data_IF_494703089413
#
_entry.id   IF_494703089413
#
_cell.length_a   1.000
_cell.length_b   1.000
_cell.length_c   1.000
_cell.angle_alpha   90.00
_cell.angle_beta   90.00
_cell.angle_gamma   90.00
#
_symmetry.space_group_name_H-M   'P 1'
#
loop_
_entity.id
_entity.type
_entity.pdbx_description
1 polymer ?
#
# COMPACT_ATOMS: atom_id res chain seq x y z
N UNK A 1 0.88 51.94 0.28
CA UNK A 1 -0.05 50.67 0.40
C UNK A 1 0.17 50.07 -0.95
N UNK A 2 1.42 49.47 -1.92
CA UNK A 2 1.34 48.77 -2.92
C UNK A 2 0.82 47.48 -3.27
N UNK A 3 -0.43 47.73 -4.59
CA UNK A 3 -0.87 46.35 -4.50
C UNK A 3 -0.36 45.52 -5.38
N UNK A 4 0.23 44.55 -5.17
CA UNK A 4 0.84 43.37 -6.11
C UNK A 4 -0.14 43.19 -7.01
N UNK A 5 -0.16 43.18 -8.40
CA UNK A 5 -1.17 42.60 -9.21
C UNK A 5 -0.37 41.28 -9.56
N UNK A 6 -0.77 40.14 -9.46
CA UNK A 6 -0.31 38.99 -10.09
C UNK A 6 -1.26 38.83 -10.97
N UNK A 7 -0.61 39.00 -12.46
CA UNK A 7 -1.17 38.91 -13.82
C UNK A 7 -1.33 37.54 -13.73
N UNK A 8 -2.35 37.06 -13.88
CA UNK A 8 -2.30 35.55 -14.77
C UNK A 8 -1.57 35.21 -15.83
N UNK A 9 -0.43 34.11 -15.42
CA UNK A 9 0.80 33.79 -16.62
C UNK A 9 -0.38 33.03 -17.78
N UNK A 10 0.06 34.05 -19.19
CA UNK A 10 -0.17 33.40 -20.03
C UNK A 10 0.08 31.66 -20.33
N UNK A 11 -0.82 30.91 -20.60
CA UNK A 11 -0.18 29.39 -20.86
C UNK A 11 0.99 29.24 -21.82
N UNK A 12 1.86 28.70 -21.48
CA UNK A 12 2.93 28.45 -22.05
C UNK A 12 2.84 26.75 -22.51
N UNK A 13 4.22 26.81 -23.64
CA UNK A 13 3.71 24.91 -23.98
C UNK A 13 4.57 23.92 -23.17
N UNK A 14 5.27 24.25 -22.46
CA UNK A 14 6.71 23.80 -21.54
C UNK A 14 5.50 23.64 -20.28
N UNK A 15 4.82 24.27 -20.13
CA UNK A 15 4.00 24.01 -18.66
C UNK A 15 3.19 22.17 -19.05
N UNK A 16 2.92 22.01 -19.90
CA UNK A 16 2.99 21.03 -20.51
C UNK A 16 3.65 19.48 -20.71
N UNK A 17 4.43 18.39 -19.62
CA UNK A 17 5.01 17.90 -20.03
C UNK A 17 4.83 16.33 -20.80
N UNK A 18 5.23 16.23 -21.55
CA UNK A 18 4.80 15.11 -22.66
C UNK A 18 4.28 13.48 -21.80
N UNK A 19 3.62 13.08 -21.99
CA UNK A 19 2.95 11.61 -21.59
C UNK A 19 4.44 10.87 -21.52
N UNK A 20 4.78 10.05 -20.78
CA UNK A 20 5.48 8.65 -20.74
C UNK A 20 4.75 8.07 -21.97
N UNK A 21 5.77 7.31 -22.74
CA UNK A 21 5.40 6.38 -23.67
C UNK A 21 4.14 7.04 -24.77
N UNK A 22 4.35 8.28 -24.91
CA UNK A 22 4.18 9.14 -25.51
C UNK A 22 4.59 10.65 -26.47
N UNK A 23 3.69 11.29 -27.08
CA UNK A 23 3.91 12.76 -27.68
C UNK A 23 2.71 13.46 -27.29
N UNK A 24 3.40 14.82 -27.40
CA UNK A 24 2.58 16.26 -26.83
C UNK A 24 2.79 16.80 -28.20
N UNK A 25 1.65 17.44 -28.93
CA UNK A 25 1.35 18.20 -30.08
C UNK A 25 0.57 19.58 -29.67
N UNK A 26 1.65 20.79 -29.84
CA UNK A 26 0.72 22.02 -29.48
C UNK A 26 0.89 22.48 -30.60
N UNK A 27 -0.77 22.92 -30.94
CA UNK A 27 -1.04 24.10 -32.03
C UNK A 27 -1.26 25.26 -31.47
N UNK A 28 -1.18 26.71 -32.18
CA UNK A 28 -2.03 28.02 -32.14
C UNK A 28 -3.76 27.63 -32.05
N UNK A 29 -4.43 27.56 -31.16
CA UNK A 29 -5.75 27.49 -31.46
C UNK A 29 -6.94 29.02 -31.71
N UNK A 30 -8.35 28.92 -31.75
CA UNK A 30 -8.20 30.71 -32.12
C UNK A 30 -8.47 31.53 -30.94
N UNK A 31 -8.09 30.81 -29.21
CA UNK A 31 -8.52 31.80 -28.81
C UNK A 31 -7.22 31.58 -27.44
N UNK A 32 -6.21 30.69 -28.08
CA UNK A 32 -5.01 30.42 -27.44
C UNK A 32 -4.75 28.99 -27.84
N UNK A 33 -4.11 28.03 -26.94
CA UNK A 33 -2.95 27.08 -27.46
C UNK A 33 -3.85 25.98 -27.04
N UNK A 34 -3.82 25.10 -28.17
CA UNK A 34 -4.37 23.66 -27.71
C UNK A 34 -3.05 22.62 -27.92
N UNK A 35 -3.53 21.87 -26.79
CA UNK A 35 -2.32 20.81 -26.83
C UNK A 35 -2.66 19.24 -26.95
N UNK A 36 -2.51 18.46 -28.29
CA UNK A 36 -2.79 17.13 -28.10
C UNK A 36 -2.04 15.86 -27.65
N UNK A 37 -2.07 15.39 -26.69
CA UNK A 37 -1.15 14.43 -25.88
C UNK A 37 -1.68 12.86 -26.53
N UNK A 38 -0.89 12.19 -27.22
CA UNK A 38 -1.01 10.59 -27.85
C UNK A 38 0.09 9.98 -27.30
N UNK A 39 -0.86 8.78 -27.38
CA UNK A 39 -0.26 7.76 -26.52
C UNK A 39 0.80 7.10 -27.87
N UNK A 40 2.10 6.03 -27.85
CA UNK A 40 2.64 5.49 -29.10
C UNK A 40 1.72 4.20 -29.05
N UNK A 41 2.00 3.45 -30.20
CA UNK A 41 1.25 2.13 -30.58
C UNK A 41 1.79 0.93 -29.38
N UNK A 42 0.98 0.54 -29.09
CA UNK A 42 0.54 -0.67 -27.59
C UNK A 42 0.12 0.37 -26.59
N UNK A 43 0.06 1.67 -25.94
CA UNK A 43 0.06 2.52 -24.81
C UNK A 43 -1.34 3.53 -25.19
N UNK A 44 -1.71 3.44 -24.04
CA UNK A 44 -3.16 3.80 -23.93
C UNK A 44 -3.04 4.72 -22.24
N UNK A 45 -4.17 5.70 -22.39
CA UNK A 45 -4.13 6.83 -21.24
C UNK A 45 -4.43 5.71 -20.11
N UNK A 46 -4.75 6.14 -18.80
CA UNK A 46 -5.53 5.06 -18.04
C UNK A 46 -7.18 4.92 -17.86
N UNK A 47 -7.52 6.00 -18.61
CA UNK A 47 -8.85 5.96 -18.84
C UNK A 47 -8.98 4.94 -19.94
N UNK A 48 -8.58 4.65 -20.81
CA UNK A 48 -8.69 3.62 -22.16
C UNK A 48 -8.45 4.36 -23.60
N UNK A 49 -8.38 5.96 -23.58
CA UNK A 49 -8.26 7.10 -24.35
C UNK A 49 -6.94 7.03 -25.25
N UNK A 50 -6.87 6.80 -26.05
CA UNK A 50 -5.66 6.91 -26.67
C UNK A 50 -4.65 8.69 -27.00
N UNK A 51 -5.73 9.03 -26.97
CA UNK A 51 -5.77 10.69 -26.89
C UNK A 51 -6.58 11.65 -26.15
N UNK A 52 -5.27 12.62 -25.93
CA UNK A 52 -6.15 13.52 -24.97
C UNK A 52 -5.96 15.31 -25.38
N UNK A 53 -6.83 15.74 -25.17
CA UNK A 53 -6.46 17.45 -25.81
C UNK A 53 -6.57 18.09 -24.08
N UNK A 54 -5.53 19.17 -24.40
CA UNK A 54 -5.97 20.08 -23.18
C UNK A 54 -6.12 21.54 -24.10
N UNK A 55 -6.48 22.27 -23.36
CA UNK A 55 -6.77 23.39 -24.31
C UNK A 55 -6.63 25.16 -23.17
N UNK A 56 -5.74 26.23 -23.52
CA UNK A 56 -6.05 26.95 -22.53
C UNK A 56 -6.13 28.27 -23.45
N UNK A 57 -6.87 29.03 -22.61
CA UNK A 57 -7.94 30.19 -23.45
C UNK A 57 -6.85 31.31 -22.94
N UNK A 58 -6.51 32.50 -23.39
CA UNK A 58 -5.56 33.71 -23.36
C UNK A 58 -5.82 33.95 -21.63
N UNK A 59 -4.97 33.73 -20.69
CA UNK A 59 -4.63 33.91 -19.46
C UNK A 59 -6.30 32.92 -18.15
N UNK A 60 -6.22 32.18 -18.61
CA UNK A 60 -6.96 30.89 -18.38
C UNK A 60 -5.65 30.04 -17.64
N UNK A 61 -6.25 28.77 -16.88
CA UNK A 61 -5.39 27.45 -16.94
C UNK A 61 -5.94 26.58 -17.93
N UNK A 62 -5.19 25.62 -17.83
CA UNK A 62 -4.92 24.50 -18.89
C UNK A 62 -6.05 23.94 -18.38
N UNK A 63 -7.19 23.42 -19.22
CA UNK A 63 -8.35 22.64 -18.76
C UNK A 63 -8.00 21.41 -20.03
N UNK A 64 -8.02 20.03 -19.30
CA UNK A 64 -9.35 19.93 -17.99
C UNK A 64 -8.15 20.24 -16.75
N UNK A 65 -6.20 19.66 -16.83
CA UNK A 65 -5.68 20.13 -16.00
C UNK A 65 -4.71 20.51 -16.66
N UNK A 66 -3.69 20.96 -15.80
CA UNK A 66 -1.92 21.27 -16.22
C UNK A 66 -1.04 20.07 -16.29
N UNK A 67 -1.51 19.14 -16.26
CA UNK A 67 -0.93 17.45 -15.93
C UNK A 67 -1.49 16.37 -17.01
N UNK A 68 -0.40 16.17 -18.10
CA UNK A 68 -0.79 15.21 -19.02
C UNK A 68 -0.19 13.72 -18.00
N UNK A 69 -1.60 13.06 -18.04
CA UNK A 69 -1.36 11.66 -17.36
C UNK A 69 -0.43 10.70 -18.22
N UNK A 70 0.59 10.49 -17.80
CA UNK A 70 1.35 9.17 -18.67
C UNK A 70 0.93 7.64 -19.46
N UNK A 71 0.88 7.52 -20.40
CA UNK A 71 0.65 6.76 -20.88
C UNK A 71 1.14 5.04 -20.43
N UNK A 72 -0.23 4.10 -20.14
CA UNK A 72 0.60 2.92 -20.22
C UNK A 72 0.49 1.58 -20.64
N UNK A 73 1.27 0.57 -20.99
CA UNK A 73 1.27 -0.77 -21.73
C UNK A 73 -0.34 -1.02 -21.73
N UNK A 74 -0.34 -1.74 -23.06
CA UNK A 74 -1.82 -2.34 -23.59
C UNK A 74 -1.45 -3.83 -22.95
N UNK A 75 -0.54 -3.87 -23.03
CA UNK A 75 -0.05 -5.21 -22.27
C UNK A 75 -0.36 -5.22 -20.82
N UNK A 76 -1.71 -6.37 -21.06
CA UNK A 76 -1.60 -6.59 -19.49
C UNK A 76 -1.93 -7.71 -18.79
N UNK A 77 -2.04 -7.78 -17.69
CA UNK A 77 -2.38 -9.12 -17.21
C UNK A 77 -3.40 -9.29 -16.32
N UNK A 78 -4.16 -10.06 -15.30
CA UNK A 78 -4.68 -10.21 -14.36
C UNK A 78 -4.34 -9.89 -12.88
N UNK A 79 -4.80 -8.93 -12.08
CA UNK A 79 -4.60 -8.76 -10.75
C UNK A 79 -4.54 -9.53 -10.43
N UNK A 80 -3.59 -9.84 -9.37
CA UNK A 80 -4.01 -11.00 -8.29
C UNK A 80 -4.80 -10.20 -7.10
N UNK A 81 -5.57 -10.74 -6.36
CA UNK A 81 -6.15 -10.49 -5.35
C UNK A 81 -5.79 -11.11 -4.25
N UNK A 82 -4.98 -10.22 -2.80
CA UNK A 82 -4.18 -11.05 -1.68
C UNK A 82 -5.38 -10.37 -0.24
N UNK A 83 -4.82 -10.93 0.54
CA UNK A 83 -5.52 -11.00 1.63
C UNK A 83 -4.31 -10.83 2.80
N UNK A 84 -4.31 -10.13 3.29
CA UNK A 84 -3.09 -9.51 4.57
C UNK A 84 -3.58 -9.29 5.66
N UNK A 85 -3.36 -10.53 6.62
CA UNK A 85 -3.61 -10.96 7.60
C UNK A 85 -2.47 -10.86 8.65
N UNK A 86 -2.79 -9.04 9.40
CA UNK A 86 -1.63 -8.74 10.36
C UNK A 86 -2.09 -9.06 11.95
N UNK A 87 -1.31 -10.17 12.23
CA UNK A 87 -1.42 -10.06 13.66
C UNK A 87 -0.99 -10.00 14.26
N UNK A 88 -0.68 -9.39 15.97
CA UNK A 88 0.02 -8.97 17.01
C UNK A 88 -0.12 -9.83 17.91
N UNK A 89 1.47 -10.38 17.95
CA UNK A 89 1.53 -11.22 19.42
C UNK A 89 2.09 -10.78 20.55
N UNK A 90 1.59 -11.27 21.56
CA UNK A 90 2.79 -11.58 23.07
C UNK A 90 3.42 -12.58 23.46
N UNK A 91 4.78 -12.29 23.74
CA UNK A 91 5.60 -13.35 24.11
C UNK A 91 5.84 -13.47 25.35
N UNK A 92 5.95 -14.62 25.47
CA UNK A 92 6.24 -14.74 27.57
C UNK A 92 7.96 -14.79 27.56
N UNK A 93 7.75 -13.61 27.50
CA UNK A 93 9.58 -13.60 27.55
C UNK A 93 10.11 -12.38 26.71
N UNK A 94 11.42 -12.07 26.35
CA UNK A 94 12.33 -11.83 25.59
C UNK A 94 12.37 -12.19 24.01
N UNK A 95 11.98 -11.86 23.10
CA UNK A 95 11.95 -12.59 21.77
C UNK A 95 13.51 -11.92 21.02
N UNK A 96 14.31 -12.63 21.09
CA UNK A 96 15.33 -12.31 20.31
C UNK A 96 15.24 -11.97 18.62
N UNK A 97 15.78 -11.82 17.55
CA UNK A 97 15.92 -11.43 16.48
C UNK A 97 15.60 -12.67 15.12
N UNK A 98 16.38 -13.62 15.63
CA UNK A 98 16.53 -15.03 15.21
C UNK A 98 15.25 -15.93 15.30
N UNK A 99 14.78 -15.74 16.73
CA UNK A 99 13.33 -16.20 16.71
C UNK A 99 12.09 -15.92 15.75
N UNK A 100 12.14 -15.00 14.69
CA UNK A 100 11.37 -14.26 14.18
C UNK A 100 11.31 -15.17 12.77
N UNK A 101 12.30 -15.71 12.28
CA UNK A 101 12.29 -16.57 11.17
C UNK A 101 11.55 -17.93 11.28
N UNK A 102 12.21 -18.51 12.60
CA UNK A 102 11.85 -19.75 13.24
C UNK A 102 10.21 -19.59 13.47
N UNK A 103 9.79 -18.82 14.31
CA UNK A 103 8.34 -18.53 14.66
C UNK A 103 7.52 -19.23 12.98
N UNK A 104 7.82 -18.28 11.86
CA UNK A 104 6.90 -18.55 10.48
C UNK A 104 7.68 -19.42 10.14
N UNK A 105 8.63 -20.24 10.21
CA UNK A 105 9.27 -21.37 9.79
C UNK A 105 8.37 -22.53 10.72
N UNK A 106 8.08 -22.29 11.87
CA UNK A 106 7.17 -23.66 12.44
C UNK A 106 5.57 -23.16 12.03
N UNK A 107 5.20 -22.20 12.22
CA UNK A 107 3.87 -21.59 11.64
C UNK A 107 3.73 -21.93 10.35
N UNK A 108 4.41 -22.17 8.88
CA UNK A 108 4.49 -22.60 7.79
C UNK A 108 4.34 -24.34 7.50
N UNK A 109 4.29 -25.01 8.58
CA UNK A 109 4.40 -26.36 8.34
C UNK A 109 2.78 -26.45 8.70
N UNK A 110 1.39 -25.75 8.96
CA UNK A 110 0.16 -25.58 9.04
C UNK A 110 -0.58 -25.21 7.75
N UNK A 111 0.62 -24.62 7.34
CA UNK A 111 -0.06 -23.82 5.72
C UNK A 111 -0.77 -24.58 4.51
N UNK A 112 -0.05 -26.10 4.27
CA UNK A 112 -0.87 -27.31 3.75
C UNK A 112 -2.35 -27.56 3.92
N UNK A 113 -2.56 -27.84 5.49
CA UNK A 113 -3.68 -28.04 5.70
C UNK A 113 -4.29 -26.54 5.93
N UNK A 114 -4.23 -25.98 6.18
CA UNK A 114 -4.63 -24.28 6.52
C UNK A 114 -5.88 -23.76 5.25
N UNK A 115 -4.85 -24.27 4.21
CA UNK A 115 -4.88 -23.82 3.09
C UNK A 115 -6.10 -24.41 1.98
N UNK A 116 -6.45 -26.17 2.57
CA UNK A 116 -7.15 -26.51 2.15
C UNK A 116 -8.43 -26.22 2.86
N UNK A 117 -8.10 -26.20 4.12
CA UNK A 117 -9.71 -25.47 4.50
C UNK A 117 -10.29 -24.56 4.49
N UNK A 118 -9.30 -23.26 4.71
CA UNK A 118 -9.55 -21.98 3.71
C UNK A 118 -10.56 -22.22 2.21
N UNK A 119 -9.88 -22.61 1.52
CA UNK A 119 -10.39 -23.07 -0.04
C UNK A 119 -11.46 -23.65 0.18
N UNK A 120 -11.91 -25.16 1.07
CA UNK A 120 -12.96 -25.52 1.63
C UNK A 120 -13.84 -23.91 2.38
N UNK A 121 -13.85 -23.02 2.98
CA UNK A 121 -14.25 -22.44 3.44
C UNK A 121 -14.70 -21.09 2.23
N UNK A 122 -13.91 -21.13 1.42
CA UNK A 122 -14.65 -20.12 0.51
C UNK A 122 -15.24 -20.51 -0.86
N UNK A 123 -14.92 -22.22 -0.80
CA UNK A 123 -15.47 -22.93 -1.85
C UNK A 123 -17.03 -23.00 -1.79
N UNK A 124 -18.27 -22.78 -2.43
CA UNK A 124 -19.29 -22.82 -2.59
C UNK A 124 -19.94 -24.06 -3.57
N UNK A 125 -20.60 -24.30 -3.52
CA UNK A 125 -21.89 -25.36 -4.46
C UNK A 125 -21.47 -24.83 -5.90
N UNK A 126 -20.41 -25.85 -6.68
CA UNK A 126 -19.98 -25.74 -8.02
C UNK A 126 -19.00 -24.65 -8.45
N UNK A 127 -18.83 -23.59 -7.07
CA UNK A 127 -17.60 -22.97 -7.26
C UNK A 127 -16.23 -23.45 -6.37
N UNK A 128 -15.24 -23.37 -6.99
CA UNK A 128 -14.02 -23.79 -6.11
C UNK A 128 -13.20 -22.51 -5.99
N UNK A 129 -12.80 -22.28 -5.37
CA UNK A 129 -11.73 -21.50 -4.89
C UNK A 129 -10.73 -22.09 -3.98
N UNK A 130 -9.37 -21.24 -4.29
CA UNK A 130 -7.96 -21.74 -3.85
C UNK A 130 -7.24 -20.76 -3.50
N UNK A 131 -7.22 -21.00 -1.85
CA UNK A 131 -6.44 -20.05 -0.90
C UNK A 131 -5.13 -20.82 -0.82
N UNK A 132 -4.20 -19.60 -0.82
CA UNK A 132 -2.90 -19.94 -0.65
C UNK A 132 -1.88 -19.22 0.53
N UNK A 133 -1.82 -19.35 1.76
CA UNK A 133 0.12 -18.52 1.57
C UNK A 133 0.97 -18.35 1.33
N UNK A 134 1.26 -17.02 0.41
CA UNK A 134 2.29 -16.88 0.13
C UNK A 134 3.64 -17.05 0.65
N UNK A 135 3.47 -15.83 1.75
CA UNK A 135 4.41 -15.79 3.01
C UNK A 135 4.29 -14.95 3.82
N UNK A 136 4.91 -15.26 4.88
CA UNK A 136 4.93 -14.32 6.63
C UNK A 136 5.75 -13.44 6.33
N UNK A 137 5.46 -12.02 7.01
CA UNK A 137 6.77 -10.97 7.52
C UNK A 137 6.46 -10.80 8.85
N UNK A 138 7.36 -11.32 9.23
CA UNK A 138 7.38 -10.84 11.14
C UNK A 138 8.57 -9.68 11.15
N UNK A 139 7.93 -8.95 11.85
CA UNK A 139 8.67 -8.14 12.84
C UNK A 139 8.66 -7.76 14.01
N UNK A 140 9.48 -7.28 15.11
CA UNK A 140 10.17 -7.45 16.23
C UNK A 140 9.56 -5.52 16.32
N UNK A 141 8.52 -5.33 17.24
CA UNK A 141 7.91 -3.86 17.47
C UNK A 141 8.61 -3.70 18.85
N UNK A 142 8.70 -4.45 20.26
CA UNK A 142 9.37 -4.06 21.02
C UNK A 142 10.16 -5.77 21.68
N UNK A 143 10.58 -5.93 22.61
CA UNK A 143 11.21 -6.54 23.12
C UNK A 143 10.33 -7.74 23.69
N UNK A 144 8.99 -8.07 23.68
CA UNK A 144 7.95 -8.62 23.58
C UNK A 144 7.01 -9.24 22.96
N UNK A 145 7.15 -7.95 21.74
CA UNK A 145 5.83 -7.69 21.09
C UNK A 145 6.14 -8.30 19.17
N UNK A 146 5.93 -9.23 18.89
CA UNK A 146 5.65 -9.27 17.36
C UNK A 146 4.68 -9.08 16.28
N UNK A 147 4.86 -8.80 15.39
CA UNK A 147 3.85 -8.67 14.15
C UNK A 147 4.01 -9.61 13.27
N UNK A 148 2.78 -10.34 12.79
CA UNK A 148 3.19 -11.12 11.86
C UNK A 148 2.21 -10.65 10.63
N UNK A 149 2.66 -10.65 9.56
CA UNK A 149 2.02 -9.93 8.46
C UNK A 149 1.40 -11.32 7.37
N UNK A 150 0.79 -12.09 7.17
CA UNK A 150 0.19 -13.59 6.65
C UNK A 150 -0.32 -12.60 5.45
N UNK A 151 0.36 -13.36 4.12
CA UNK A 151 -0.13 -13.20 2.93
C UNK A 151 -0.45 -13.69 2.16
N UNK A 152 -2.06 -13.83 1.73
CA UNK A 152 -2.47 -14.80 1.07
C UNK A 152 -2.53 -14.41 -0.42
N UNK A 153 -3.15 -15.31 -1.52
CA UNK A 153 -3.83 -15.12 -2.29
C UNK A 153 -4.93 -16.03 -2.42
N UNK A 154 -6.19 -15.65 -2.86
CA UNK A 154 -7.33 -15.66 -3.59
C UNK A 154 -7.11 -16.32 -5.24
N UNK A 155 -7.37 -17.93 -5.40
CA UNK A 155 -7.56 -18.15 -6.76
C UNK A 155 -8.63 -18.95 -7.08
N UNK A 156 -9.66 -18.25 -7.73
CA UNK A 156 -10.94 -18.69 -8.24
C UNK A 156 -10.65 -19.84 -9.20
N UNK A 157 -11.54 -20.76 -9.45
CA UNK A 157 -11.74 -21.30 -10.79
C UNK A 157 -12.77 -20.20 -11.92
N UNK A 158 -13.41 -19.23 -11.45
CA UNK A 158 -13.87 -18.39 -12.55
C UNK A 158 -13.37 -17.37 -11.65
N UNK A 159 -12.52 -16.39 -12.47
CA UNK A 159 -12.28 -15.41 -12.07
C UNK A 159 -13.28 -13.65 -12.13
N UNK A 160 -14.49 -13.77 -11.14
CA UNK A 160 -15.06 -12.88 -11.10
C UNK A 160 -15.04 -12.01 -9.73
N UNK A 161 -15.34 -10.54 -9.96
CA UNK A 161 -14.89 -9.52 -9.00
C UNK A 161 -15.73 -10.34 -7.53
N UNK A 162 -17.11 -10.71 -7.84
CA UNK A 162 -17.81 -11.28 -6.85
C UNK A 162 -17.28 -12.01 -5.91
N UNK A 163 -16.51 -13.48 -6.72
CA UNK A 163 -15.56 -14.03 -6.34
C UNK A 163 -14.93 -14.05 -5.40
N UNK A 164 -14.05 -13.13 -5.74
CA UNK A 164 -12.85 -12.53 -4.80
C UNK A 164 -13.61 -11.88 -3.49
N UNK A 165 -14.33 -11.13 -3.45
CA UNK A 165 -15.05 -10.36 -2.48
C UNK A 165 -16.18 -11.65 -1.63
N UNK A 166 -16.51 -12.45 -1.78
CA UNK A 166 -16.79 -13.31 -1.03
C UNK A 166 -15.54 -13.84 -0.42
N UNK A 167 -15.01 -14.67 -0.66
CA UNK A 167 -13.62 -15.60 -0.32
C UNK A 167 -13.22 -14.30 0.53
N UNK A 168 -13.12 -13.12 0.07
CA UNK A 168 -12.18 -12.53 0.90
C UNK A 168 -12.95 -11.87 2.31
N UNK A 169 -14.37 -11.59 2.09
CA UNK A 169 -15.05 -11.40 3.68
C UNK A 169 -15.15 -12.62 4.22
N UNK A 170 -15.27 -14.12 3.93
CA UNK A 170 -14.86 -14.89 4.68
C UNK A 170 -13.65 -15.22 5.39
N UNK A 171 -12.89 -14.84 4.55
CA UNK A 171 -11.42 -15.51 5.43
C UNK A 171 -11.01 -13.50 6.33
N UNK A 172 -11.57 -12.67 6.24
CA UNK A 172 -12.03 -11.61 6.86
C UNK A 172 -12.39 -11.78 8.45
N UNK A 173 -13.51 -13.02 8.35
CA UNK A 173 -14.37 -13.37 9.73
C UNK A 173 -13.11 -14.29 10.10
N UNK A 174 -12.69 -15.40 9.36
CA UNK A 174 -11.78 -15.91 10.01
C UNK A 174 -10.84 -15.51 10.35
N UNK A 175 -10.08 -14.56 10.13
CA UNK A 175 -8.67 -14.06 10.42
C UNK A 175 -8.84 -12.91 11.66
N UNK A 176 -10.20 -12.56 11.77
CA UNK A 176 -10.67 -11.51 13.05
C UNK A 176 -10.61 -12.50 14.46
N UNK A 177 -9.80 -12.38 15.12
CA UNK A 177 -9.66 -13.06 16.56
C UNK A 177 -10.39 -12.31 17.68
N UNK A 178 -11.13 -11.52 17.13
CA UNK A 178 -12.46 -10.62 18.30
C UNK A 178 -13.82 -11.66 18.24
N UNK A 179 -13.96 -13.07 16.92
CA UNK A 179 -14.52 -13.74 16.67
C UNK A 179 -13.83 -15.09 17.09
N UNK A 180 -14.01 -16.05 18.08
CA UNK A 180 -13.17 -16.94 18.34
C UNK A 180 -13.45 -18.28 17.71
N UNK A 181 -14.80 -17.97 17.23
CA UNK A 181 -15.73 -19.13 16.68
C UNK A 181 -15.10 -19.64 15.33
N UNK A 182 -15.13 -18.41 14.92
CA UNK A 182 -14.54 -18.41 13.62
C UNK A 182 -12.99 -18.47 13.29
N UNK A 183 -12.02 -18.13 13.87
CA UNK A 183 -10.86 -17.75 13.97
C UNK A 183 -10.38 -19.06 14.85
N UNK A 184 -11.34 -19.94 15.28
CA UNK A 184 -10.23 -21.58 15.75
C UNK A 184 -9.95 -22.68 14.69
N UNK A 185 -10.49 -22.12 13.16
CA UNK A 185 -9.77 -22.57 12.43
C UNK A 185 -8.19 -22.34 11.97
N UNK A 186 -7.77 -21.27 12.19
CA UNK A 186 -6.63 -20.94 12.28
C UNK A 186 -5.93 -21.04 13.46
N UNK A 187 -6.43 -21.68 14.57
CA UNK A 187 -5.78 -21.98 16.34
C UNK A 187 -4.05 -22.26 16.01
N UNK A 188 -3.91 -22.89 15.01
CA UNK A 188 -1.99 -23.06 14.86
C UNK A 188 -0.85 -21.31 14.91
N UNK A 189 -1.79 -21.11 14.24
CA UNK A 189 -1.69 -19.67 13.90
C UNK A 189 -1.79 -18.54 15.17
N UNK A 190 -2.87 -18.82 15.86
CA UNK A 190 -2.82 -17.62 17.22
C UNK A 190 -2.08 -18.22 18.29
N UNK A 191 -1.99 -19.32 19.02
CA UNK A 191 -1.10 -20.09 20.00
C UNK A 191 0.40 -21.01 19.06
N UNK A 192 1.71 -19.97 19.06
CA UNK A 192 2.47 -20.44 18.90
C UNK A 192 3.50 -21.27 20.07
N UNK A 193 3.73 -22.27 20.21
CA UNK A 193 4.43 -23.30 20.34
C UNK A 193 6.01 -22.42 20.96
N UNK A 194 6.33 -22.72 21.82
CA UNK A 194 7.90 -22.59 22.49
C UNK A 194 9.03 -23.00 21.27
N UNK A 195 9.56 -22.08 21.02
CA UNK A 195 11.05 -23.32 20.04
C UNK A 195 12.35 -23.30 20.38
N UNK A 196 12.46 -24.90 21.05
CA UNK A 196 13.69 -25.17 21.97
C UNK A 196 13.53 -24.68 23.59
N UNK A 197 14.93 -23.96 23.88
CA UNK A 197 14.57 -23.25 24.96
C UNK A 197 15.23 -21.94 24.40
N UNK A 198 15.15 -21.19 23.41
CA UNK A 198 15.36 -20.23 23.18
C UNK A 198 14.43 -19.00 22.47
N UNK A 199 13.26 -19.56 21.96
CA UNK A 199 11.98 -18.38 21.96
C UNK A 199 11.03 -19.15 22.25
N UNK A 200 10.76 -17.84 23.17
CA UNK A 200 9.70 -17.98 24.13
C UNK A 200 8.13 -18.30 23.27
N UNK A 201 7.02 -18.88 23.73
CA UNK A 201 5.90 -19.03 23.00
C UNK A 201 5.20 -18.01 23.06
N UNK A 202 4.05 -17.57 21.75
CA UNK A 202 3.44 -16.11 21.57
C UNK A 202 2.31 -16.51 21.36
N UNK A 203 1.29 -15.87 21.64
CA UNK A 203 0.15 -15.62 21.83
C UNK A 203 -0.23 -14.56 21.10
N UNK A 204 -1.46 -14.64 20.07
CA UNK A 204 -2.06 -13.22 19.22
C UNK A 204 -2.91 -12.81 20.26
N UNK A 205 -3.11 -11.26 20.28
CA UNK A 205 -3.61 -10.31 21.37
C UNK A 205 -4.72 -10.01 20.49
N UNK A 206 -4.07 -9.82 18.75
CA UNK A 206 -5.39 -8.85 17.89
C UNK A 206 -4.76 -9.12 16.41
N UNK A 207 -5.58 -8.69 15.38
CA UNK A 207 -5.53 -9.30 13.84
C UNK A 207 -6.22 -7.58 13.31
N UNK A 208 -5.95 -7.51 12.53
CA UNK A 208 -6.38 -6.68 11.17
C UNK A 208 -6.44 -7.28 9.59
N UNK A 209 -7.27 -7.02 9.07
CA UNK A 209 -7.27 -7.56 7.61
C UNK A 209 -7.26 -6.51 6.80
N UNK A 210 -6.34 -6.73 5.52
CA UNK A 210 -6.62 -6.00 4.25
C UNK A 210 -6.53 -6.94 2.90
N UNK A 211 -7.72 -6.38 2.10
CA UNK A 211 -7.62 -7.12 1.03
C UNK A 211 -8.06 -6.43 -0.15
N UNK A 212 -7.60 -6.79 -1.38
CA UNK A 212 -7.81 -6.13 -2.72
C UNK A 212 -7.10 -7.00 -3.84
N UNK A 213 -6.99 -6.32 -5.26
CA UNK A 213 -6.32 -6.44 -5.37
C UNK A 213 -5.12 -5.38 -5.98
N UNK A 214 -4.08 -6.44 -6.44
CA UNK A 214 -3.03 -6.08 -6.19
C UNK A 214 -1.94 -6.16 -7.58
N UNK A 215 -0.84 -5.34 -8.24
CA UNK A 215 0.06 -5.48 -9.31
C UNK A 215 1.67 -5.56 -8.47
N UNK A 216 2.24 -6.23 -9.47
CA UNK A 216 3.85 -6.38 -8.91
C UNK A 216 3.96 -4.53 -9.24
N UNK A 217 5.69 -4.79 -8.16
CA UNK A 217 6.30 -3.50 -7.85
C UNK A 217 6.29 -2.99 -9.29
N UNK A 218 6.02 -2.01 -10.09
CA UNK A 218 6.67 -1.25 -11.12
C UNK A 218 5.16 -1.06 -12.13
N UNK A 219 4.34 -1.64 -11.51
CA UNK A 219 3.02 -2.07 -12.82
C UNK A 219 1.47 -0.99 -11.50
N UNK A 220 0.64 -0.54 -12.66
CA UNK A 220 -0.02 0.14 -12.33
C UNK A 220 -1.28 -1.10 -12.31
N UNK A 221 -2.35 -0.97 -11.21
CA UNK A 221 -3.46 -1.77 -11.60
C UNK A 221 -4.95 -0.30 -12.33
N UNK A 222 -5.27 -1.06 -13.17
CA UNK A 222 -6.12 -0.72 -14.03
C UNK A 222 -7.74 -1.15 -13.22
N UNK A 223 -8.64 0.04 -13.17
CA UNK A 223 -9.87 -0.26 -12.26
C UNK A 223 -11.06 -0.57 -13.19
N UNK A 224 -10.80 -0.36 -14.23
CA UNK A 224 -12.18 0.34 -15.50
C UNK A 224 -12.81 -0.37 -16.33
N UNK A 225 -12.89 -1.88 -15.44
CA UNK A 225 -14.36 -2.72 -15.94
C UNK A 225 -15.50 -2.88 -15.02
N UNK A 226 -16.41 -3.79 -15.13
CA UNK A 226 -17.28 -4.41 -15.07
C UNK A 226 -16.34 -5.84 -14.24
N UNK A 227 -15.13 -5.90 -14.73
CA UNK A 227 -14.54 -7.35 -14.77
C UNK A 227 -13.61 -7.70 -13.37
N UNK A 228 -12.63 -8.33 -13.49
CA UNK A 228 -11.49 -8.29 -12.82
C UNK A 228 -9.93 -7.50 -12.95
N UNK A 229 -9.72 -6.58 -12.32
CA UNK A 229 -8.73 -5.26 -12.73
C UNK A 229 -7.63 -5.93 -13.07
N UNK A 230 -7.03 -5.22 -14.38
CA UNK A 230 -5.87 -5.56 -15.31
C UNK A 230 -4.21 -4.68 -14.43
N UNK A 231 -3.49 -5.40 -14.27
CA UNK A 231 -2.08 -4.58 -14.64
C UNK A 231 -1.52 -4.19 -15.91
N UNK A 232 -1.23 -2.86 -15.79
CA UNK A 232 -0.51 -2.75 -16.71
C UNK A 232 1.56 -2.57 -16.50
N UNK A 233 2.17 -2.42 -16.98
CA UNK A 233 3.63 -1.80 -17.08
C UNK A 233 3.71 -0.22 -16.96
N UNK A 234 4.28 -0.02 -15.77
CA UNK A 234 4.56 1.56 -15.84
C UNK A 234 5.83 1.97 -15.73
N UNK A 235 6.53 2.12 -17.32
CA UNK A 235 7.68 2.39 -17.10
C UNK A 235 8.19 4.13 -16.67
N UNK A 236 8.32 4.16 -15.86
CA UNK A 236 8.88 5.82 -15.12
C UNK A 236 9.90 5.12 -13.71
N UNK A 237 10.66 4.51 -13.67
CA UNK A 237 11.65 4.75 -13.04
C UNK A 237 13.11 5.94 -13.23
N UNK A 238 12.29 7.13 -13.61
CA UNK A 238 13.28 8.23 -13.23
C UNK A 238 13.46 8.86 -11.85
N UNK A 239 14.36 8.60 -10.76
CA UNK A 239 14.15 9.03 -9.63
C UNK A 239 13.83 9.72 -8.48
N UNK A 240 13.15 8.75 -7.75
CA UNK A 240 13.37 9.42 -6.35
C UNK A 240 12.72 7.88 -5.37
N UNK A 241 13.90 7.77 -4.83
CA UNK A 241 13.14 6.19 -3.81
C UNK A 241 12.50 5.72 -2.93
N UNK A 242 11.28 5.01 -3.53
CA UNK A 242 10.33 4.28 -2.97
C UNK A 242 10.80 3.21 -2.61
N UNK A 243 11.65 3.17 -1.10
CA UNK A 243 11.90 2.42 -0.12
C UNK A 243 10.48 1.43 0.17
N UNK A 244 10.63 0.10 0.53
CA UNK A 244 9.47 -0.75 0.96
C UNK A 244 7.92 0.87 0.99
N UNK A 245 7.35 0.28 0.57
CA UNK A 245 5.71 1.09 0.29
C UNK A 245 5.16 -0.69 0.80
N UNK A 246 3.84 -0.33 1.83
CA UNK A 246 3.30 -1.60 1.93
C UNK A 246 2.11 -1.58 1.02
N UNK A 247 1.65 -2.69 0.35
CA UNK A 247 1.03 -3.52 -0.98
C UNK A 247 -0.25 -2.46 -0.87
N UNK A 248 -0.78 -1.11 -1.32
CA UNK A 248 -1.60 -0.09 -1.22
C UNK A 248 -2.85 -0.84 -2.18
N UNK A 249 -3.52 -2.07 -1.38
CA UNK A 249 -5.19 -2.39 -1.37
C UNK A 249 -5.86 -1.27 -2.04
N UNK A 250 -5.93 -1.14 -3.39
CA UNK A 250 -7.46 -0.36 -3.98
C UNK A 250 -8.74 -0.98 -3.20
N UNK A 251 -9.63 -0.38 -2.41
CA UNK A 251 -10.34 -0.92 -1.64
C UNK A 251 -11.49 -0.33 -2.50
N UNK A 252 -12.66 -0.74 -2.54
CA UNK A 252 -14.09 -0.75 -2.93
C UNK A 252 -15.03 0.38 -2.32
N UNK A 253 -14.17 0.74 -1.36
CA UNK A 253 -14.94 1.62 -0.27
C UNK A 253 -14.25 3.45 0.03
N UNK A 254 -14.64 3.84 -0.92
CA UNK A 254 -14.34 5.33 -0.52
C UNK A 254 -14.63 6.32 0.86
N UNK A 255 -13.73 5.38 2.00
CA UNK A 255 -13.27 6.08 3.33
C UNK A 255 -11.46 5.79 2.98
N UNK A 256 -11.03 6.51 2.74
CA UNK A 256 -9.58 6.42 3.14
C UNK A 256 -9.11 6.27 4.73
N UNK A 257 -8.43 5.29 5.40
CA UNK A 257 -8.03 5.23 6.60
C UNK A 257 -7.06 6.37 6.65
N UNK A 258 -7.88 7.71 7.28
CA UNK A 258 -6.73 8.78 7.72
C UNK A 258 -5.54 8.61 8.43
N UNK A 259 -4.23 7.99 8.27
CA UNK A 259 -3.09 7.79 8.91
C UNK A 259 -2.52 9.28 9.10
N UNK A 260 -2.90 9.65 10.79
CA UNK A 260 -2.48 10.69 11.21
C UNK A 260 -0.76 10.10 11.70
N UNK A 261 0.14 11.19 10.80
CA UNK A 261 1.47 11.16 11.23
C UNK A 261 1.70 11.08 12.90
N UNK A 262 2.68 10.38 13.42
CA UNK A 262 3.52 10.57 15.01
C UNK A 262 3.91 11.89 14.71
N UNK A 263 3.42 12.60 15.99
CA UNK A 263 3.82 13.86 16.73
C UNK A 263 5.30 13.48 16.98
N UNK A 264 6.34 14.11 16.73
CA UNK A 264 7.61 13.78 17.04
C UNK A 264 7.85 14.75 17.97
N UNK A 265 7.78 14.64 19.17
CA UNK A 265 8.07 14.74 20.34
C UNK A 265 9.48 15.42 20.62
N UNK A 266 10.59 15.80 20.08
CA UNK A 266 11.71 16.11 20.87
C UNK A 266 11.85 16.95 21.81
N UNK A 267 11.89 15.87 22.92
CA UNK A 267 12.29 16.28 24.52
C UNK A 267 13.74 15.36 24.88
N UNK A 268 15.11 16.42 24.67
CA UNK A 268 15.89 15.91 25.94
C UNK A 268 17.20 17.10 25.17
N UNK A 269 17.45 18.39 25.68
CA UNK A 269 18.88 18.55 26.29
C UNK A 269 18.94 19.28 27.63
N UNK A 270 18.68 18.45 28.32
CA UNK A 270 19.26 18.65 29.81
C UNK A 270 20.73 18.51 30.32
N UNK A 271 21.54 19.84 29.61
CA UNK A 271 23.22 20.23 30.08
C UNK A 271 23.05 20.90 31.45
N UNK A 272 22.91 20.54 32.05
CA UNK A 272 23.20 21.12 33.57
C UNK A 272 24.53 21.70 33.30
N UNK A 273 24.90 23.03 33.77
CA UNK A 273 25.73 23.81 33.58
C UNK A 273 25.53 24.65 35.27
N UNK A 274 26.13 24.51 36.13
CA UNK A 274 26.34 25.08 37.14
C UNK A 274 27.25 26.21 36.98
N UNK A 275 27.51 27.19 37.09
CA UNK A 275 28.10 28.27 37.22
C UNK A 275 27.93 29.57 37.10
N UNK A 276 27.13 29.79 38.52
CA UNK A 276 26.51 31.32 39.09
C UNK A 276 28.15 31.60 39.92
N UNK A 277 29.26 32.51 39.30
CA UNK A 277 29.96 33.63 40.10
C UNK A 277 30.35 34.58 39.48
N UNK A 278 29.13 35.72 39.78
CA UNK A 278 29.64 36.84 39.46
C UNK A 278 30.72 37.63 40.02
N UNK A 279 31.83 38.43 39.62
CA UNK A 279 32.86 39.14 40.01
C UNK A 279 32.73 40.32 41.27
N UNK A 280 33.58 40.05 41.99
CA UNK A 280 34.74 41.02 42.38
C UNK A 280 33.69 42.55 43.20
N UNK A 281 34.07 42.33 44.46
CA UNK A 281 34.90 43.73 44.76
C UNK A 281 34.96 43.79 46.25
N UNK A 282 36.61 43.92 46.56
CA UNK A 282 37.05 44.94 48.05
C UNK A 282 37.53 44.07 48.82
N UNK A 283 38.84 44.46 49.22
CA UNK A 283 39.63 44.09 50.71
C UNK A 283 39.47 45.50 50.99
N UNK A 284 40.26 45.70 52.06
CA UNK A 284 40.26 45.53 53.42
C UNK A 284 39.69 46.82 54.65
N UNK A 285 39.68 46.54 55.83
CA UNK A 285 39.93 47.77 56.74
C UNK A 285 38.44 47.94 57.69
#
# INVERSE_FOLDING_TARGET
MLWVSVQATACVDWELKPPTNGALNCLPGDKGLQCIATCNPGYRFTDGEPVKTFTCEAKSPWTPTSVVPDCVSEDTHQADYHVIATAMYRANGVVSPPCLSQYTDLMAQYYPQLNNILSQRCSAVNVNMNVTFLYAKPQLLEENLVQVDFVLVIIPAVKQPQLYDLCGSTLNLIFDLSVPHASAVIEPLINVSSIGNQCPPLRALKSSIGRGFTCNVGEVLNMDTNNVPRCSAAQSASSIGAAGRPFLFATHNKRAPLFHPPLITRALEHRFRIGFRASDLSQPA
#
